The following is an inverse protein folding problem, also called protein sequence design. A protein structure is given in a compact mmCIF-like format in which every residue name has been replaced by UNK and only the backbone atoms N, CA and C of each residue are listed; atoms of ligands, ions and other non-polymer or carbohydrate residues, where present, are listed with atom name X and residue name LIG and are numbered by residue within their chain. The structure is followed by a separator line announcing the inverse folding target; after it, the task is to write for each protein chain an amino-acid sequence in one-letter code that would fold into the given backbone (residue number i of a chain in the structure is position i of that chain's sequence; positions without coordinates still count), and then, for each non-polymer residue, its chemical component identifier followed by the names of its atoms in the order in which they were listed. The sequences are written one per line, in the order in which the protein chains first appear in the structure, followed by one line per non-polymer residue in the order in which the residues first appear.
data_IF_716043529317
#
_entry.id   IF_716043529317
#
_cell.length_a   1.000
_cell.length_b   1.000
_cell.length_c   1.000
_cell.angle_alpha   90.00
_cell.angle_beta   90.00
_cell.angle_gamma   90.00
#
_symmetry.space_group_name_H-M   'P 1'
#
loop_
_entity.id
_entity.type
_entity.pdbx_description
1 polymer ?
#
# COMPACT_ATOMS: atom_id res chain seq x y z
N UNK A 1 40.02 21.52 28.35
CA UNK A 1 38.59 21.94 27.55
C UNK A 1 38.62 22.18 26.34
N UNK A 2 39.85 22.54 25.48
CA UNK A 2 39.85 23.02 24.00
C UNK A 2 39.51 21.49 23.35
N UNK A 3 40.03 20.24 23.76
CA UNK A 3 40.19 18.90 23.13
C UNK A 3 38.52 18.00 23.33
N UNK A 4 37.89 18.67 24.47
CA UNK A 4 36.78 17.96 24.82
C UNK A 4 35.68 18.62 24.13
N UNK A 5 35.77 20.01 23.36
CA UNK A 5 34.68 20.75 22.35
C UNK A 5 35.03 19.90 21.11
N UNK A 6 36.50 19.35 20.30
CA UNK A 6 36.54 19.15 19.36
C UNK A 6 36.37 17.73 18.94
N UNK A 7 36.18 17.09 20.35
CA UNK A 7 35.43 15.34 20.64
C UNK A 7 33.86 15.31 20.47
N UNK A 8 33.53 16.13 20.65
CA UNK A 8 31.96 16.16 20.78
C UNK A 8 31.74 16.44 19.29
N UNK A 9 32.25 17.68 18.54
CA UNK A 9 31.99 17.79 17.07
C UNK A 9 32.18 16.22 16.12
N UNK A 10 33.36 16.32 16.48
CA UNK A 10 33.29 14.88 15.75
C UNK A 10 32.41 13.54 15.98
N UNK A 11 31.98 13.30 17.15
CA UNK A 11 31.19 12.12 17.65
C UNK A 11 29.84 13.12 16.99
N UNK A 12 29.52 13.74 17.03
CA UNK A 12 28.02 14.71 15.95
C UNK A 12 28.02 15.02 14.92
N UNK A 13 29.20 14.89 13.81
CA UNK A 13 29.47 14.84 12.24
C UNK A 13 29.17 13.14 12.40
N UNK A 14 29.88 12.10 12.58
CA UNK A 14 29.66 10.47 12.19
C UNK A 14 28.44 10.21 13.15
N UNK A 15 27.22 10.81 13.84
CA UNK A 15 26.18 10.68 13.55
C UNK A 15 25.49 10.93 12.90
N UNK A 16 25.28 12.18 12.74
CA UNK A 16 24.57 12.64 11.41
C UNK A 16 24.96 12.36 9.94
N UNK A 17 26.23 11.57 9.70
CA UNK A 17 26.32 10.80 8.46
C UNK A 17 25.98 9.59 8.43
N UNK A 18 26.12 8.91 9.75
CA UNK A 18 25.42 7.46 10.07
C UNK A 18 23.82 7.40 9.86
N UNK A 19 23.54 8.42 10.24
CA UNK A 19 21.93 8.47 10.39
C UNK A 19 21.17 8.70 9.23
N UNK A 20 21.51 9.22 7.98
CA UNK A 20 21.31 9.21 6.71
C UNK A 20 20.93 7.68 6.03
N UNK A 21 20.77 6.51 7.01
CA UNK A 21 20.10 5.39 6.30
C UNK A 21 18.58 6.13 6.16
N UNK A 22 18.46 6.65 5.44
CA UNK A 22 16.94 6.67 4.41
C UNK A 22 16.66 5.65 4.15
N UNK A 23 15.45 4.63 4.65
CA UNK A 23 15.12 3.56 3.77
C UNK A 23 14.45 3.95 2.99
N UNK A 24 15.54 4.04 1.71
CA UNK A 24 14.51 4.21 0.68
C UNK A 24 14.32 3.06 0.33
N UNK A 25 12.99 2.06 0.62
CA UNK A 25 12.68 1.14 -0.04
C UNK A 25 13.13 0.80 -1.54
N UNK A 26 14.28 0.07 -1.84
CA UNK A 26 13.91 -0.22 -3.15
C UNK A 26 13.33 -0.45 -4.42
N UNK A 27 13.54 0.74 -5.20
CA UNK A 27 14.06 0.82 -6.68
C UNK A 27 13.15 0.27 -7.33
N UNK A 28 11.36 -0.32 -7.19
CA UNK A 28 10.39 -0.89 -7.62
C UNK A 28 9.22 0.03 -7.37
N UNK A 29 9.16 1.68 -7.61
CA UNK A 29 8.58 2.28 -7.36
C UNK A 29 7.29 2.71 -8.45
N UNK A 30 7.78 2.53 -9.79
CA UNK A 30 7.06 3.14 -10.77
C UNK A 30 5.79 2.14 -11.37
N UNK A 31 5.85 0.49 -10.72
CA UNK A 31 5.23 -0.64 -11.24
C UNK A 31 4.32 -0.31 -9.73
N UNK A 32 4.71 -0.45 -8.96
CA UNK A 32 4.30 -0.28 -7.34
C UNK A 32 3.49 0.46 -7.03
N UNK A 33 3.51 2.07 -7.30
CA UNK A 33 2.67 2.66 -7.13
C UNK A 33 1.44 2.76 -8.64
N UNK A 34 1.48 1.83 -9.30
CA UNK A 34 0.51 1.76 -10.18
C UNK A 34 -1.18 0.93 -9.61
N UNK A 35 -0.60 -0.17 -8.68
CA UNK A 35 -1.54 -0.66 -7.95
C UNK A 35 -2.32 0.02 -6.55
N UNK A 36 -1.44 0.86 -6.18
CA UNK A 36 -1.75 1.10 -4.70
C UNK A 36 -3.08 2.29 -5.00
N UNK A 37 -4.25 1.89 -3.90
CA UNK A 37 -5.31 2.61 -4.54
C UNK A 37 -6.72 1.98 -3.99
N UNK A 38 -8.03 2.70 -4.50
CA UNK A 38 -9.11 1.59 -4.61
C UNK A 38 -9.25 1.60 -5.94
N UNK A 39 -10.19 -0.03 -6.23
CA UNK A 39 -10.27 -0.90 -7.40
C UNK A 39 -11.68 -0.66 -6.74
N UNK A 40 -12.51 -0.89 -8.05
CA UNK A 40 -14.35 -1.27 -8.10
C UNK A 40 -14.01 -2.33 -9.03
N UNK A 41 -14.37 -3.75 -8.59
CA UNK A 41 -14.66 -4.99 -9.42
C UNK A 41 -16.19 -4.92 -10.18
N UNK A 42 -15.30 -4.75 -11.33
CA UNK A 42 -16.20 -5.08 -12.74
C UNK A 42 -16.20 -6.08 -13.20
N UNK A 43 -17.49 -7.00 -12.84
CA UNK A 43 -17.76 -8.35 -13.65
C UNK A 43 -18.75 -8.13 -15.10
N UNK A 44 -18.18 -8.23 -16.68
CA UNK A 44 -18.64 -7.98 -17.50
C UNK A 44 -19.23 -9.61 -17.79
N UNK A 45 -20.41 -9.86 -17.66
CA UNK A 45 -21.14 -10.91 -18.35
C UNK A 45 -21.49 -10.86 -20.25
N UNK A 46 -20.70 -11.73 -20.90
CA UNK A 46 -20.87 -11.93 -22.14
C UNK A 46 -22.03 -13.02 -22.18
N UNK A 47 -22.97 -13.42 -21.51
CA UNK A 47 -24.08 -14.37 -21.73
C UNK A 47 -25.18 -14.01 -21.79
N UNK A 48 -25.57 -14.02 -22.74
CA UNK A 48 -27.55 -14.22 -22.76
C UNK A 48 -28.59 -15.09 -21.82
N UNK A 49 -27.71 -15.88 -20.78
CA UNK A 49 -28.45 -16.26 -19.93
C UNK A 49 -28.99 -15.67 -19.22
N UNK A 50 -30.53 -15.75 -18.34
CA UNK A 50 -31.15 -15.17 -17.52
C UNK A 50 -30.59 -15.46 -15.80
N UNK A 51 -29.88 -14.12 -15.36
CA UNK A 51 -29.69 -14.36 -14.02
C UNK A 51 -28.03 -13.91 -14.19
N UNK A 52 -27.99 -13.54 -15.74
CA UNK A 52 -25.90 -13.15 -15.43
C UNK A 52 -25.92 -11.67 -15.96
N UNK A 53 -27.07 -11.19 -15.97
CA UNK A 53 -27.17 -9.75 -16.39
C UNK A 53 -26.90 -8.34 -15.43
N UNK A 54 -26.98 -9.04 -13.91
CA UNK A 54 -27.08 -8.02 -12.82
C UNK A 54 -25.76 -8.36 -11.99
N UNK A 55 -24.60 -7.62 -12.36
CA UNK A 55 -23.39 -7.53 -11.15
C UNK A 55 -23.52 -7.04 -10.37
N UNK A 56 -23.85 -8.29 -8.87
CA UNK A 56 -23.64 -7.12 -7.78
C UNK A 56 -22.87 -5.64 -7.67
N UNK A 57 -23.47 -4.49 -7.34
CA UNK A 57 -22.67 -2.94 -7.46
C UNK A 57 -21.85 -3.30 -5.58
N UNK A 58 -20.75 -2.97 -5.88
CA UNK A 58 -20.13 -2.62 -4.66
C UNK A 58 -18.86 -3.24 -4.21
N UNK A 59 -18.61 -4.15 -4.38
CA UNK A 59 -17.33 -5.13 -4.39
C UNK A 59 -16.34 -4.10 -5.10
N UNK A 60 -15.43 -3.71 -3.66
CA UNK A 60 -14.01 -3.10 -3.61
C UNK A 60 -12.89 -3.95 -3.40
N UNK A 61 -11.62 -3.43 -3.86
CA UNK A 61 -10.24 -4.25 -3.19
C UNK A 61 -9.71 -2.46 -2.73
N UNK A 62 -8.82 -2.40 -1.79
CA UNK A 62 -8.18 -1.33 -1.39
C UNK A 62 -6.67 -1.91 -0.85
N UNK A 63 -5.45 -1.37 -1.90
CA UNK A 63 -4.46 -1.63 -1.38
C UNK A 63 -3.45 -1.27 -0.91
N UNK A 64 -2.88 -0.84 0.04
CA UNK A 64 -1.95 0.19 0.73
C UNK A 64 -0.67 -0.12 0.47
N UNK A 65 0.07 0.90 0.61
CA UNK A 65 1.59 1.26 0.59
C UNK A 65 2.25 0.52 1.22
N UNK A 66 1.51 -0.37 2.47
CA UNK A 66 2.61 -0.85 3.45
C UNK A 66 2.68 -2.58 3.34
N UNK A 67 2.13 -2.86 1.59
CA UNK A 67 2.36 -4.75 1.48
C UNK A 67 0.74 -5.20 2.13
N UNK A 68 -0.29 -4.33 2.39
CA UNK A 68 -1.43 -4.56 2.59
C UNK A 68 -2.31 -4.51 1.69
N UNK A 69 -3.52 -5.22 1.95
CA UNK A 69 -5.04 -4.95 0.84
C UNK A 69 -6.18 -5.37 2.06
N UNK A 70 -7.15 -4.90 1.37
CA UNK A 70 -8.61 -5.57 1.80
C UNK A 70 -9.53 -5.24 0.59
N UNK A 71 -10.46 -6.30 0.47
CA UNK A 71 -11.81 -6.71 -0.54
C UNK A 71 -12.53 -6.21 0.45
N UNK A 72 -13.60 -5.33 0.39
CA UNK A 72 -14.93 -5.31 1.16
C UNK A 72 -15.94 -5.29 -0.06
N UNK A 73 -17.18 -5.02 0.55
CA UNK A 73 -18.77 -5.04 -0.24
C UNK A 73 -19.42 -3.76 0.41
N UNK A 74 -19.53 -3.01 -0.03
CA UNK A 74 -20.72 -1.54 0.20
C UNK A 74 -22.33 -2.22 -0.19
N UNK A 75 -22.57 -2.34 0.96
CA UNK A 75 -24.09 -2.53 0.50
C UNK A 75 -24.47 -1.14 1.38
N UNK A 76 -26.18 -0.65 1.58
CA UNK A 76 -26.86 0.70 2.19
C UNK A 76 -26.89 0.18 3.57
N UNK A 77 -26.54 -0.83 4.17
CA UNK A 77 -26.27 -1.05 5.53
C UNK A 77 -25.26 -0.67 6.21
N UNK A 78 -24.18 -0.86 5.03
CA UNK A 78 -22.24 -0.58 5.53
C UNK A 78 -21.17 -1.16 4.79
N UNK A 79 -20.32 -0.79 5.10
CA UNK A 79 -19.20 -1.78 4.41
C UNK A 79 -18.79 -3.54 4.96
N UNK A 80 -18.52 -4.31 4.19
CA UNK A 80 -18.47 -5.56 4.69
C UNK A 80 -17.51 -5.94 4.25
N UNK A 81 -16.29 -6.41 5.38
CA UNK A 81 -14.81 -6.78 4.75
C UNK A 81 -14.89 -8.73 4.59
N UNK A 82 -14.67 -8.92 3.26
CA UNK A 82 -14.19 -9.90 2.98
C UNK A 82 -13.09 -11.16 2.94
N UNK A 83 -12.35 -10.06 2.96
CA UNK A 83 -10.83 -10.78 2.96
C UNK A 83 -9.63 -9.16 3.06
N UNK A 84 -8.91 -9.72 4.13
CA UNK A 84 -7.85 -9.12 4.86
C UNK A 84 -6.62 -9.85 4.38
N UNK A 85 -5.30 -9.35 3.83
CA UNK A 85 -4.28 -9.82 3.91
C UNK A 85 -3.26 -8.48 3.57
N UNK A 86 -1.76 -9.52 3.33
CA UNK A 86 -0.36 -9.03 2.53
C UNK A 86 -0.43 -9.53 0.82
N UNK A 87 0.36 -8.46 0.52
CA UNK A 87 0.41 -8.98 -0.77
C UNK A 87 2.25 -8.42 -1.19
N UNK A 88 2.43 -8.56 -2.04
CA UNK A 88 3.94 -8.86 -2.78
C UNK A 88 4.06 -8.82 -3.73
N UNK A 89 4.21 -7.69 -4.99
CA UNK A 89 4.92 -7.79 -6.28
C UNK A 89 5.97 -8.56 -6.37
N UNK A 90 5.83 -9.42 -7.57
CA UNK A 90 6.58 -10.08 -8.32
C UNK A 90 7.35 -9.83 -9.41
#
# INVERSE_FOLDING_TARGET
MKATVGFFMLVCMLTFAAGCGATRSSGEGRTADKIIGLWEVKAIHNSNESGYMETSPGMFKMIFPNGMFINFISTDEGAIITVDGTYKLK
#
